data_IF_071535398076
#
_entry.id   IF_071535398076
#
_cell.length_a   1.000
_cell.length_b   1.000
_cell.length_c   1.000
_cell.angle_alpha   90.00
_cell.angle_beta   90.00
_cell.angle_gamma   90.00
#
_symmetry.space_group_name_H-M   'P 1'
#
loop_
_entity.id
_entity.type
_entity.pdbx_description
1 polymer ?
#
# COMPACT_ATOMS: atom_id res chain seq x y z
N UNK A 1 12.03 -33.82 -2.11
CA UNK A 1 13.41 -34.78 -1.19
C UNK A 1 12.38 -34.37 0.41
N UNK A 2 12.04 -35.46 0.70
CA UNK A 2 12.27 -35.70 2.14
C UNK A 2 11.11 -34.42 3.00
N UNK A 3 9.90 -35.40 3.14
CA UNK A 3 8.54 -34.44 4.64
C UNK A 3 8.33 -36.17 5.65
N UNK A 4 9.73 -37.07 5.93
CA UNK A 4 8.82 -38.39 6.57
C UNK A 4 9.71 -37.47 8.14
N UNK A 5 10.03 -36.61 8.16
CA UNK A 5 10.50 -36.29 10.16
C UNK A 5 10.39 -34.80 9.90
N UNK A 6 8.98 -34.35 10.00
CA UNK A 6 8.05 -33.18 10.25
C UNK A 6 7.15 -33.51 11.52
N UNK A 7 7.55 -33.30 12.88
CA UNK A 7 6.54 -34.05 13.71
C UNK A 7 5.77 -33.01 14.53
N UNK A 8 6.23 -31.74 13.96
CA UNK A 8 4.98 -30.72 14.14
C UNK A 8 4.87 -29.55 12.80
N UNK A 9 4.68 -30.42 11.75
CA UNK A 9 4.36 -29.79 10.18
C UNK A 9 5.32 -28.60 10.13
N UNK A 10 6.42 -27.78 10.34
CA UNK A 10 7.15 -26.78 10.09
C UNK A 10 7.47 -26.76 8.57
N UNK A 11 7.27 -27.83 7.94
CA UNK A 11 8.04 -27.68 6.39
C UNK A 11 6.35 -28.17 5.43
N UNK A 12 5.03 -28.06 6.40
CA UNK A 12 4.00 -28.26 5.83
C UNK A 12 3.48 -26.82 5.11
N UNK A 13 2.88 -27.33 3.43
CA UNK A 13 2.98 -26.38 2.72
C UNK A 13 1.86 -25.35 3.30
N UNK A 14 2.10 -23.71 3.33
CA UNK A 14 1.19 -22.75 3.85
C UNK A 14 -0.04 -22.20 2.99
N UNK A 15 -1.23 -22.52 3.41
CA UNK A 15 -2.15 -22.24 3.24
C UNK A 15 -2.95 -20.96 3.24
N UNK A 16 -3.31 -20.13 2.85
CA UNK A 16 -3.98 -19.05 3.17
C UNK A 16 -5.70 -19.25 2.79
N UNK A 17 -6.35 -18.07 3.39
CA UNK A 17 -7.82 -18.43 3.16
C UNK A 17 -8.50 -17.12 3.15
N UNK A 18 -9.20 -16.45 2.19
CA UNK A 18 -9.52 -14.78 2.02
C UNK A 18 -10.97 -14.89 1.27
N UNK A 19 -11.70 -14.00 1.52
CA UNK A 19 -13.24 -13.91 0.95
C UNK A 19 -13.97 -14.56 1.50
N UNK A 20 -15.00 -14.50 0.59
CA UNK A 20 -16.49 -14.55 0.97
C UNK A 20 -17.12 -14.92 0.05
N UNK A 21 -17.54 -16.59 -0.07
CA UNK A 21 -18.55 -17.17 -1.16
C UNK A 21 -19.91 -16.62 -1.24
N UNK A 22 -20.28 -15.84 -0.52
CA UNK A 22 -21.57 -14.60 -0.30
C UNK A 22 -20.96 -13.43 -1.35
N UNK A 23 -20.00 -13.14 -0.98
CA UNK A 23 -20.20 -11.53 -1.67
C UNK A 23 -18.73 -11.48 -2.57
N UNK A 24 -19.04 -10.76 -3.79
CA UNK A 24 -18.12 -11.13 -5.03
C UNK A 24 -17.38 -10.00 -4.57
N UNK A 25 -17.65 -8.70 -3.63
CA UNK A 25 -16.57 -7.12 -3.20
C UNK A 25 -15.90 -8.03 -2.16
N UNK A 26 -15.77 -9.26 -1.14
CA UNK A 26 -14.64 -9.12 -0.34
C UNK A 26 -14.00 -10.24 -0.83
N UNK A 27 -14.01 -10.88 -1.93
CA UNK A 27 -12.70 -11.39 -2.75
C UNK A 27 -11.77 -10.24 -3.44
N UNK A 28 -12.51 -9.60 -4.26
CA UNK A 28 -12.00 -8.28 -5.11
C UNK A 28 -11.09 -7.72 -4.07
N UNK A 29 -11.83 -7.76 -2.43
CA UNK A 29 -10.79 -6.95 -1.28
C UNK A 29 -9.71 -7.89 -1.36
N UNK A 30 -10.05 -8.80 -1.11
CA UNK A 30 -8.98 -10.18 -0.91
C UNK A 30 -7.66 -10.02 -1.94
N UNK A 31 -8.15 -10.12 -2.91
CA UNK A 31 -7.30 -9.91 -4.32
C UNK A 31 -5.99 -8.62 -4.22
N UNK A 32 -6.80 -7.60 -3.88
CA UNK A 32 -6.23 -6.09 -3.45
C UNK A 32 -5.15 -6.26 -2.48
N UNK A 33 -5.71 -7.10 -1.61
CA UNK A 33 -5.11 -7.34 -0.43
C UNK A 33 -3.54 -8.04 -0.40
N UNK A 34 -3.57 -8.85 -1.07
CA UNK A 34 -2.72 -9.68 -1.39
C UNK A 34 -1.51 -9.13 -2.54
N UNK A 35 -2.15 -8.07 -3.68
CA UNK A 35 -1.46 -7.52 -4.63
C UNK A 35 -0.65 -6.33 -3.66
N UNK A 36 -1.38 -5.46 -2.75
CA UNK A 36 -0.58 -4.80 -1.49
C UNK A 36 0.24 -4.85 -0.73
N UNK A 37 0.52 -6.79 -0.72
CA UNK A 37 1.45 -7.49 -0.28
C UNK A 37 2.96 -7.30 -0.65
N UNK A 38 3.93 -7.21 0.25
CA UNK A 38 5.53 -7.48 -0.25
C UNK A 38 5.69 -8.63 -1.14
N UNK A 39 4.87 -9.64 -1.02
CA UNK A 39 5.41 -10.85 -1.96
C UNK A 39 4.50 -10.81 -2.92
N UNK A 40 5.17 -10.71 -4.51
CA UNK A 40 4.53 -10.81 -5.51
C UNK A 40 4.14 -12.01 -5.93
N UNK A 41 2.37 -12.26 -6.32
CA UNK A 41 1.80 -12.70 -7.02
C UNK A 41 2.58 -13.12 -8.49
N UNK A 42 2.93 -14.18 -8.46
CA UNK A 42 3.39 -14.87 -10.14
C UNK A 42 2.16 -16.10 -10.87
N UNK A 43 1.52 -16.34 -10.36
CA UNK A 43 0.43 -17.17 -10.81
C UNK A 43 -0.64 -16.68 -9.98
N UNK A 44 -2.25 -16.98 -11.40
CA UNK A 44 -3.16 -16.60 -10.21
C UNK A 44 -4.07 -17.81 -11.39
N UNK A 45 -4.25 -18.76 -10.92
CA UNK A 45 -5.36 -19.85 -11.23
C UNK A 45 -6.67 -19.66 -10.80
N UNK A 46 -7.49 -19.91 -11.72
CA UNK A 46 -9.25 -19.72 -11.32
C UNK A 46 -9.43 -21.17 -11.17
N UNK A 47 -10.29 -21.60 -10.23
CA UNK A 47 -10.62 -23.15 -10.06
C UNK A 47 -12.33 -22.83 -10.38
N UNK A 48 -12.54 -23.27 -11.33
CA UNK A 48 -14.45 -23.13 -11.97
C UNK A 48 -15.19 -24.42 -11.72
N UNK A 49 -16.64 -24.11 -11.36
CA UNK A 49 -16.81 -25.31 -11.52
C UNK A 49 -18.78 -24.54 -11.62
N UNK A 50 -19.56 -25.03 -12.51
CA UNK A 50 -21.18 -24.76 -12.36
C UNK A 50 -20.75 -22.99 -13.11
N UNK A 51 -20.28 -22.21 -13.23
CA UNK A 51 -20.24 -20.86 -13.32
C UNK A 51 -19.74 -20.29 -12.12
N UNK A 52 -19.61 -20.96 -10.71
CA UNK A 52 -18.49 -20.34 -9.73
C UNK A 52 -17.45 -20.18 -9.90
N UNK A 53 -16.61 -19.47 -9.50
CA UNK A 53 -15.51 -19.15 -9.55
C UNK A 53 -14.60 -19.04 -8.61
N UNK A 54 -13.58 -19.94 -7.76
CA UNK A 54 -12.34 -19.09 -6.75
C UNK A 54 -10.92 -19.07 -7.49
N UNK A 55 -10.37 -18.52 -6.52
CA UNK A 55 -8.95 -17.85 -7.12
C UNK A 55 -7.68 -18.87 -5.88
N UNK A 56 -7.15 -19.38 -7.00
CA UNK A 56 -6.00 -19.72 -6.20
C UNK A 56 -4.09 -19.01 -6.87
N UNK A 57 -3.49 -18.19 -5.60
CA UNK A 57 -2.68 -17.32 -5.68
C UNK A 57 -1.67 -18.30 -5.33
N UNK A 58 -0.62 -17.89 -6.37
CA UNK A 58 0.95 -18.92 -6.15
C UNK A 58 1.81 -17.39 -6.10
N UNK A 59 2.66 -17.47 -4.95
CA UNK A 59 3.62 -16.25 -4.78
C UNK A 59 5.44 -16.61 -4.83
N UNK A 60 5.88 -15.88 -5.84
CA UNK A 60 7.04 -16.22 -5.97
C UNK A 60 7.86 -17.41 -5.71
N UNK A 61 9.41 -17.24 -4.99
CA UNK A 61 10.34 -17.77 -4.63
C UNK A 61 9.25 -18.11 -3.22
N UNK A 62 8.12 -18.47 -2.48
CA UNK A 62 7.69 -19.14 -1.53
C UNK A 62 6.83 -20.45 -1.74
N UNK A 63 6.77 -21.24 -0.77
CA UNK A 63 5.74 -22.26 -1.05
C UNK A 63 4.13 -21.97 -0.52
N UNK A 64 3.87 -20.47 -0.43
CA UNK A 64 3.25 -19.92 -0.08
C UNK A 64 1.83 -20.03 -0.89
N UNK A 65 0.12 -20.57 -0.74
CA UNK A 65 -0.65 -20.47 -1.64
C UNK A 65 -1.67 -19.59 -0.94
N UNK A 66 -2.34 -18.56 -1.83
CA UNK A 66 -3.47 -18.10 -0.68
C UNK A 66 -4.78 -18.72 -1.43
N UNK A 67 -5.78 -18.91 -1.47
CA UNK A 67 -6.83 -19.09 -1.82
C UNK A 67 -8.14 -18.16 -1.42
N UNK A 68 -8.95 -17.46 -2.77
CA UNK A 68 -10.19 -16.45 -2.43
C UNK A 68 -11.00 -17.37 -2.78
N UNK A 69 -11.81 -17.33 -1.54
CA UNK A 69 -12.97 -18.33 -1.59
C UNK A 69 -14.41 -18.38 -2.91
N UNK A 70 -15.15 -18.97 -3.31
CA UNK A 70 -16.00 -18.65 -4.61
C UNK A 70 -17.03 -17.69 -4.66
N UNK A 71 -16.35 -16.21 -4.61
CA UNK A 71 -17.28 -15.34 -4.42
C UNK A 71 -17.44 -14.54 -5.91
N UNK A 72 -16.82 -15.34 -7.08
CA UNK A 72 -16.83 -14.72 -8.37
C UNK A 72 -18.20 -15.67 -8.53
N UNK A 73 -18.59 -15.17 -9.93
CA UNK A 73 -19.87 -16.12 -10.57
C UNK A 73 -19.34 -15.51 -12.48
N UNK A 74 -20.16 -16.27 -13.46
CA UNK A 74 -20.35 -16.05 -14.62
C UNK A 74 -21.44 -16.34 -15.62
N UNK A 75 -21.51 -16.33 -16.59
CA UNK A 75 -22.39 -16.82 -17.24
C UNK A 75 -24.09 -15.54 -17.27
N UNK A 76 -23.94 -14.89 -16.33
CA UNK A 76 -24.97 -14.36 -16.20
C UNK A 76 -24.71 -12.91 -16.15
N UNK A 77 -25.20 -11.85 -16.63
CA UNK A 77 -25.02 -10.17 -15.73
C UNK A 77 -25.19 -9.85 -14.29
N UNK A 78 -24.25 -8.93 -13.92
CA UNK A 78 -24.59 -9.02 -12.56
C UNK A 78 -22.55 -8.42 -11.67
N UNK A 79 -22.85 -8.89 -10.45
CA UNK A 79 -21.57 -8.14 -9.94
C UNK A 79 -20.45 -9.25 -10.05
N UNK A 80 -21.55 -10.29 -9.42
CA UNK A 80 -20.14 -11.77 -9.88
C UNK A 80 -19.00 -11.39 -10.96
N UNK A 81 -19.82 -11.50 -12.07
CA UNK A 81 -19.09 -11.64 -13.63
C UNK A 81 -17.93 -10.09 -13.47
N UNK A 82 -18.60 -9.24 -13.65
CA UNK A 82 -18.25 -7.92 -13.20
C UNK A 82 -16.85 -7.95 -12.10
N UNK A 83 -16.44 -8.38 -10.87
CA UNK A 83 -15.78 -8.67 -10.28
C UNK A 83 -14.64 -9.37 -10.37
N UNK A 84 -14.90 -10.65 -10.97
CA UNK A 84 -13.93 -11.65 -11.87
C UNK A 84 -13.25 -10.76 -12.95
N UNK A 85 -14.19 -9.94 -13.84
CA UNK A 85 -13.41 -9.38 -15.09
C UNK A 85 -12.61 -8.19 -14.50
N UNK A 86 -12.70 -7.70 -13.64
CA UNK A 86 -12.05 -6.61 -12.31
C UNK A 86 -10.49 -7.57 -12.08
N UNK A 87 -10.71 -8.24 -11.36
CA UNK A 87 -9.39 -9.36 -11.35
C UNK A 87 -8.48 -9.62 -11.98
N UNK A 88 -9.17 -10.13 -12.83
CA UNK A 88 -8.83 -10.60 -14.70
C UNK A 88 -8.03 -9.13 -14.96
N UNK A 89 -8.66 -8.30 -15.33
CA UNK A 89 -7.52 -6.95 -15.50
C UNK A 89 -6.97 -6.47 -14.82
N UNK A 90 -6.74 -6.33 -13.00
CA UNK A 90 -5.95 -6.58 -12.72
C UNK A 90 -4.80 -7.22 -12.72
N UNK A 91 -4.95 -8.47 -12.81
CA UNK A 91 -4.05 -9.40 -13.00
C UNK A 91 -3.32 -9.49 -14.11
N UNK A 92 -3.96 -8.68 -15.39
CA UNK A 92 -2.90 -8.62 -16.36
C UNK A 92 -2.30 -6.99 -16.04
N UNK A 93 -2.83 -5.74 -15.81
CA UNK A 93 -2.07 -5.03 -15.66
C UNK A 93 -0.75 -5.14 -14.92
N UNK A 94 -0.88 -6.06 -13.47
CA UNK A 94 0.41 -6.69 -13.02
C UNK A 94 0.72 -7.35 -13.72
N UNK A 95 0.90 -8.02 -15.00
CA UNK A 95 1.90 -8.89 -15.46
C UNK A 95 1.84 -10.44 -14.76
N UNK A 96 0.86 -10.95 -13.95
CA UNK A 96 0.36 -11.93 -13.20
C UNK A 96 -0.36 -13.12 -14.51
N UNK A 97 0.64 -14.17 -14.34
CA UNK A 97 0.11 -15.19 -15.78
C UNK A 97 -1.09 -15.95 -14.80
N UNK A 98 -1.80 -16.09 -15.69
CA UNK A 98 -3.65 -16.89 -15.12
C UNK A 98 -3.25 -18.06 -16.10
N UNK A 99 -4.19 -18.78 -15.71
CA UNK A 99 -4.81 -20.39 -15.97
C UNK A 99 -5.76 -20.22 -15.01
N UNK A 100 -6.75 -21.54 -15.98
CA UNK A 100 -7.74 -22.21 -15.03
C UNK A 100 -8.27 -23.61 -15.39
N UNK A 101 -8.85 -23.74 -14.31
CA UNK A 101 -9.38 -25.39 -14.00
C UNK A 101 -10.38 -25.54 -13.93
N UNK A 102 -11.09 -26.36 -14.63
CA UNK A 102 -12.19 -26.88 -14.47
C UNK A 102 -12.48 -27.72 -13.21
N UNK A 103 -12.65 -27.50 -12.17
CA UNK A 103 -12.65 -28.68 -11.20
C UNK A 103 -14.12 -29.34 -10.54
N UNK A 104 -14.54 -29.55 -9.67
CA UNK A 104 -15.50 -30.05 -9.22
C UNK A 104 -15.67 -29.77 -8.22
N UNK A 105 -16.83 -29.79 -7.76
CA UNK A 105 -17.85 -29.17 -6.61
C UNK A 105 -17.20 -29.29 -5.19
N UNK A 106 -16.79 -30.59 -4.77
CA UNK A 106 -15.57 -30.90 -4.01
C UNK A 106 -14.52 -29.89 -3.78
N UNK A 107 -13.82 -29.56 -5.10
CA UNK A 107 -12.74 -28.44 -4.74
C UNK A 107 -13.28 -27.29 -4.11
N UNK A 108 -14.64 -26.84 -4.83
CA UNK A 108 -14.74 -25.55 -4.25
C UNK A 108 -15.02 -25.63 -2.64
N UNK A 109 -15.94 -26.71 -2.37
CA UNK A 109 -16.39 -26.74 -1.10
C UNK A 109 -14.93 -26.91 0.08
N UNK A 110 -13.91 -27.48 -0.54
CA UNK A 110 -12.71 -27.70 0.46
C UNK A 110 -12.16 -26.05 0.43
N UNK A 111 -12.16 -25.25 -0.44
CA UNK A 111 -11.55 -23.48 -0.58
C UNK A 111 -12.31 -23.05 -0.07
N UNK A 112 -13.82 -23.25 0.25
CA UNK A 112 -14.83 -22.80 0.80
C UNK A 112 -14.40 -22.73 2.51
N UNK A 113 -14.32 -23.73 2.84
CA UNK A 113 -14.22 -24.59 4.01
C UNK A 113 -13.06 -24.17 4.77
N UNK A 114 -11.79 -24.02 3.59
CA UNK A 114 -10.24 -24.16 4.21
C UNK A 114 -9.39 -25.40 4.67
N UNK A 115 -9.76 -26.09 3.56
CA UNK A 115 -10.04 -27.75 3.65
C UNK A 115 -9.29 -28.48 2.04
N UNK A 116 -7.99 -27.62 2.01
CA UNK A 116 -7.36 -28.14 0.59
C UNK A 116 -6.57 -28.60 1.49
N UNK A 117 -5.65 -29.85 0.44
CA UNK A 117 -4.96 -30.55 1.34
C UNK A 117 -3.96 -30.44 -0.10
N UNK A 118 -2.68 -30.53 0.86
CA UNK A 118 -1.33 -30.66 -0.58
C UNK A 118 -1.29 -32.00 -1.81
N UNK A 119 -2.27 -32.90 -0.95
CA UNK A 119 -2.36 -34.23 -2.34
C UNK A 119 -3.28 -33.63 -3.19
N UNK A 120 -4.47 -32.63 -2.75
CA UNK A 120 -5.42 -32.08 -3.25
C UNK A 120 -4.29 -31.13 -4.92
N UNK A 121 -3.50 -30.71 -4.23
CA UNK A 121 -2.45 -29.49 -5.00
C UNK A 121 -2.17 -30.56 -6.18
N UNK A 122 -1.03 -31.52 -5.67
CA UNK A 122 0.01 -32.52 -6.37
C UNK A 122 -1.15 -32.70 -7.87
N UNK A 123 -2.51 -33.06 -7.12
CA UNK A 123 -3.49 -33.69 -8.23
C UNK A 123 -4.34 -32.16 -9.00
N UNK A 124 -4.16 -31.42 -8.97
CA UNK A 124 -5.03 -30.10 -9.62
C UNK A 124 -4.55 -30.00 -10.78
N UNK A 125 -3.18 -30.28 -11.80
CA UNK A 125 -3.00 -30.46 -12.93
C UNK A 125 -3.66 -31.83 -13.79
N UNK A 126 -4.65 -31.77 -13.14
CA UNK A 126 -5.46 -33.67 -14.04
C UNK A 126 -6.80 -32.58 -14.49
N UNK A 127 -7.38 -31.62 -13.95
CA UNK A 127 -8.32 -30.52 -14.20
C UNK A 127 -7.71 -29.12 -14.65
N UNK A 128 -6.81 -29.30 -15.51
CA UNK A 128 -6.50 -28.60 -16.69
C UNK A 128 -7.28 -27.83 -17.58
N UNK A 129 -7.81 -26.70 -17.99
CA UNK A 129 -8.64 -26.89 -18.95
C UNK A 129 -7.14 -26.45 -19.80
N UNK A 130 -7.52 -27.77 -21.19
CA UNK A 130 -7.31 -27.35 -22.46
C UNK A 130 -6.89 -26.85 -23.18
N UNK A 131 -8.10 -25.34 -23.17
CA UNK A 131 -7.99 -24.13 -23.59
C UNK A 131 -7.99 -23.20 -22.84
N UNK A 132 -7.25 -22.38 -22.62
CA UNK A 132 -7.63 -20.90 -22.03
C UNK A 132 -8.18 -19.41 -22.00
N UNK A 133 -9.23 -20.03 -23.34
CA UNK A 133 -10.41 -19.37 -23.94
C UNK A 133 -10.76 -18.54 -23.48
N UNK A 134 -11.93 -19.20 -22.32
CA UNK A 134 -12.81 -18.48 -21.60
C UNK A 134 -12.52 -17.58 -20.87
N UNK A 135 -11.57 -17.58 -20.33
CA UNK A 135 -10.68 -16.21 -19.62
C UNK A 135 -10.61 -15.09 -20.45
N UNK A 136 -11.12 -14.94 -21.89
CA UNK A 136 -11.04 -14.14 -22.45
C UNK A 136 -12.96 -13.22 -22.28
N UNK A 137 -13.87 -14.61 -22.47
CA UNK A 137 -15.39 -13.69 -22.39
C UNK A 137 -15.55 -13.34 -21.10
N UNK A 138 -14.95 -12.99 -19.91
CA UNK A 138 -14.83 -12.71 -18.75
C UNK A 138 -14.97 -11.20 -18.84
N UNK A 139 -14.11 -10.76 -19.95
CA UNK A 139 -13.81 -9.36 -19.98
C UNK A 139 -14.77 -8.72 -20.78
N UNK A 140 -15.70 -9.14 -21.20
CA UNK A 140 -16.93 -8.58 -21.96
C UNK A 140 -17.88 -7.80 -20.99
N UNK A 141 -17.79 -8.84 -20.11
CA UNK A 141 -18.47 -7.80 -18.92
C UNK A 141 -18.56 -6.68 -17.61
N UNK A 142 -17.35 -5.87 -18.70
CA UNK A 142 -16.85 -4.84 -17.96
C UNK A 142 -17.03 -3.55 -19.38
N UNK A 143 -17.76 -2.32 -18.52
CA UNK A 143 -17.27 -1.26 -19.62
C UNK A 143 -15.63 -1.02 -19.53
N UNK A 144 -15.26 -0.04 -20.40
CA UNK A 144 -14.17 0.64 -20.69
C UNK A 144 -13.09 1.12 -19.95
N UNK A 145 -13.87 1.65 -18.66
CA UNK A 145 -13.31 2.46 -17.79
C UNK A 145 -12.12 1.94 -16.67
N UNK A 146 -11.85 0.72 -17.17
CA UNK A 146 -11.23 -0.20 -16.49
C UNK A 146 -9.73 -0.23 -17.24
N UNK A 147 -9.72 0.10 -18.41
CA UNK A 147 -8.70 0.53 -19.46
C UNK A 147 -8.01 1.44 -19.13
N UNK A 148 -8.35 2.05 -18.54
CA UNK A 148 -7.41 3.09 -17.92
C UNK A 148 -6.50 3.56 -16.61
N UNK A 149 -5.51 3.26 -16.24
CA UNK A 149 -4.63 3.33 -14.86
C UNK A 149 -5.02 4.15 -14.05
N UNK A 150 -5.79 5.35 -14.46
CA UNK A 150 -6.75 5.53 -12.73
C UNK A 150 -7.71 4.70 -12.74
N UNK A 151 -8.45 4.16 -13.16
CA UNK A 151 -9.34 3.48 -12.61
C UNK A 151 -9.02 2.28 -11.77
N UNK A 152 -7.71 1.89 -12.51
CA UNK A 152 -6.89 0.72 -11.83
C UNK A 152 -6.33 1.49 -10.33
N UNK A 153 -6.15 2.35 -10.13
CA UNK A 153 -5.34 3.05 -9.17
C UNK A 153 -6.27 3.44 -7.74
N UNK A 154 -7.74 3.61 -8.35
CA UNK A 154 -9.06 4.14 -7.51
C UNK A 154 -9.31 2.97 -6.84
N UNK A 155 -8.98 1.56 -7.37
CA UNK A 155 -9.49 0.27 -6.55
C UNK A 155 -8.35 0.23 -5.09
N UNK A 156 -7.65 0.79 -5.47
CA UNK A 156 -6.69 0.48 -4.04
C UNK A 156 -6.71 1.72 -2.66
N UNK A 157 -7.11 1.21 -1.26
CA UNK A 157 -7.15 1.79 -0.33
C UNK A 157 -5.91 2.58 0.05
N UNK A 158 -5.88 3.59 0.45
CA UNK A 158 -4.94 4.10 1.24
C UNK A 158 -4.13 3.31 2.17
N UNK A 159 -2.97 3.21 2.20
CA UNK A 159 -2.35 2.41 2.98
C UNK A 159 -1.20 3.40 4.03
N UNK A 160 -1.16 3.55 4.88
CA UNK A 160 -0.12 4.31 5.93
C UNK A 160 1.41 3.26 5.84
N UNK A 161 2.28 4.30 5.31
CA UNK A 161 3.55 3.57 5.04
C UNK A 161 4.04 3.47 6.65
N UNK A 162 3.62 2.76 7.70
CA UNK A 162 4.07 3.01 8.98
C UNK A 162 5.59 2.87 9.32
N UNK A 163 6.46 1.79 8.44
CA UNK A 163 8.21 1.92 8.43
C UNK A 163 8.92 2.86 8.51
N UNK A 164 8.49 3.79 7.38
CA UNK A 164 9.10 5.22 7.25
C UNK A 164 8.42 6.10 7.58
N UNK A 165 7.56 6.49 8.98
CA UNK A 165 7.16 7.41 9.73
C UNK A 165 7.88 7.77 10.94
N UNK A 166 8.32 8.63 10.99
CA UNK A 166 9.42 9.31 12.16
C UNK A 166 8.82 9.43 13.18
N UNK A 167 9.21 8.66 13.98
CA UNK A 167 8.39 8.66 15.75
C UNK A 167 8.41 9.99 16.46
N UNK A 168 8.78 11.27 16.20
CA UNK A 168 8.31 12.55 16.50
C UNK A 168 6.63 12.59 15.72
N UNK A 169 5.88 12.15 15.00
CA UNK A 169 4.95 12.27 14.70
C UNK A 169 3.77 10.73 14.65
N UNK A 170 4.42 10.05 15.30
CA UNK A 170 4.01 8.53 15.36
C UNK A 170 2.66 8.66 15.69
N UNK A 171 2.16 9.31 16.95
CA UNK A 171 1.25 9.59 17.58
C UNK A 171 -0.23 10.53 17.09
N UNK A 172 0.54 11.00 15.56
CA UNK A 172 -0.82 11.77 14.63
C UNK A 172 -1.17 10.41 14.02
N UNK A 173 -0.64 9.48 13.94
CA UNK A 173 -1.44 8.29 12.95
C UNK A 173 -2.64 7.74 13.12
N UNK A 174 -2.78 7.55 14.44
CA UNK A 174 -3.91 6.88 14.85
C UNK A 174 -4.64 8.06 14.88
N UNK A 175 -5.05 9.23 15.15
CA UNK A 175 -5.93 10.92 15.05
C UNK A 175 -6.13 10.55 12.96
N UNK A 176 -5.25 10.74 12.85
CA UNK A 176 -4.99 11.37 10.99
C UNK A 176 -6.23 10.31 10.45
N UNK A 177 -6.61 8.96 10.26
CA UNK A 177 -7.84 8.43 9.89
C UNK A 177 -9.16 8.67 10.34
N UNK A 178 -8.84 9.50 11.39
CA UNK A 178 -10.80 10.31 11.83
C UNK A 178 -10.21 11.59 11.67
N UNK A 179 -9.22 12.58 11.75
CA UNK A 179 -8.86 14.00 11.35
C UNK A 179 -8.52 14.24 10.98
N UNK A 180 -8.23 13.85 9.51
CA UNK A 180 -6.81 14.02 8.48
C UNK A 180 -6.49 15.62 8.93
N UNK A 181 -7.41 16.65 9.00
CA UNK A 181 -7.08 18.16 8.50
C UNK A 181 -6.31 18.70 10.13
N UNK A 182 -6.98 18.20 10.91
CA UNK A 182 -6.52 18.66 12.50
C UNK A 182 -5.40 18.10 12.82
N UNK A 183 -4.90 16.75 12.68
CA UNK A 183 -3.59 16.12 12.55
C UNK A 183 -2.67 16.56 11.62
N UNK A 184 -3.01 17.36 10.85
CA UNK A 184 -2.08 17.56 9.71
C UNK A 184 -1.64 18.85 10.03
N UNK A 185 -2.74 19.63 10.70
CA UNK A 185 -2.31 20.90 11.46
C UNK A 185 -1.57 20.83 12.52
N UNK A 186 -1.67 20.47 13.52
CA UNK A 186 -1.46 20.12 14.69
C UNK A 186 0.17 19.74 13.80
N UNK A 187 0.22 19.14 13.73
CA UNK A 187 1.85 18.24 12.65
C UNK A 187 2.82 19.34 12.52
N UNK A 188 1.89 20.42 11.65
CA UNK A 188 3.18 21.73 11.23
C UNK A 188 3.50 22.39 12.38
N UNK A 189 2.64 22.55 13.33
CA UNK A 189 2.56 23.33 14.55
C UNK A 189 3.70 22.52 15.43
N UNK A 190 3.96 20.98 15.13
CA UNK A 190 4.71 20.62 16.13
C UNK A 190 5.87 20.66 15.33
N UNK A 191 5.87 20.59 14.32
CA UNK A 191 7.01 21.13 13.83
C UNK A 191 8.01 21.99 13.84
N UNK A 192 7.05 23.48 13.77
CA UNK A 192 7.72 24.96 14.21
C UNK A 192 8.15 24.83 15.74
N UNK A 193 7.44 23.85 16.43
CA UNK A 193 7.63 24.13 18.48
C UNK A 193 9.27 23.50 18.03
N UNK A 194 9.04 22.23 17.09
CA UNK A 194 10.58 21.27 17.72
C UNK A 194 11.53 21.95 16.84
N UNK A 195 11.65 22.77 15.85
CA UNK A 195 12.57 23.79 15.12
C UNK A 195 13.07 25.08 16.66
N UNK A 196 11.78 25.62 17.37
CA UNK A 196 12.13 26.64 17.96
C UNK A 196 13.23 25.86 19.20
N UNK A 197 12.62 24.73 19.55
CA UNK A 197 13.44 24.11 20.80
C UNK A 197 15.19 23.67 20.38
N UNK A 198 14.70 23.35 19.25
CA UNK A 198 16.13 22.98 18.73
C UNK A 198 17.02 24.04 18.33
N UNK A 199 16.47 25.34 18.03
CA UNK A 199 17.71 26.28 17.89
C UNK A 199 17.20 27.19 18.81
N UNK A 200 16.50 26.90 19.91
CA UNK A 200 16.53 28.09 20.80
C UNK A 200 15.86 29.58 20.79
N UNK A 201 14.95 29.40 19.73
CA UNK A 201 14.63 30.61 19.37
C UNK A 201 12.71 30.73 19.52
N UNK A 202 12.41 32.03 19.51
CA UNK A 202 10.44 32.72 19.61
C UNK A 202 10.20 33.05 18.37
N UNK A 203 11.18 32.57 17.32
CA UNK A 203 10.79 33.03 16.01
C UNK A 203 9.42 32.06 15.45
N UNK A 204 8.79 32.26 14.47
CA UNK A 204 7.97 31.10 14.45
C UNK A 204 7.52 31.34 12.37
N UNK A 205 6.95 30.55 11.76
CA UNK A 205 6.77 30.08 10.39
C UNK A 205 8.18 30.42 9.75
N UNK A 206 8.45 31.14 8.35
CA UNK A 206 8.96 31.10 7.80
C UNK A 206 10.13 31.74 8.07
N UNK A 207 10.42 33.08 8.89
CA UNK A 207 11.78 33.25 9.92
C UNK A 207 12.47 32.48 10.51
N UNK A 208 11.79 31.04 11.15
CA UNK A 208 12.71 30.18 11.57
C UNK A 208 13.39 29.61 10.65
N UNK A 209 12.93 29.34 8.95
CA UNK A 209 13.94 28.58 8.32
C UNK A 209 14.75 29.80 7.83
N UNK A 210 14.30 30.61 7.57
CA UNK A 210 15.35 31.74 6.94
C UNK A 210 16.21 32.28 8.04
N UNK A 211 16.66 31.69 9.21
CA UNK A 211 17.48 32.26 10.80
C UNK A 211 17.88 30.94 10.18
N UNK A 212 17.97 29.45 10.06
CA UNK A 212 18.31 28.39 10.56
C UNK A 212 19.02 27.44 8.85
N UNK A 213 17.96 27.44 7.85
CA UNK A 213 18.53 26.79 6.53
C UNK A 213 18.74 27.79 5.56
N UNK A 214 18.66 29.06 5.97
CA UNK A 214 18.98 29.60 4.40
C UNK A 214 20.51 29.59 4.49
N UNK A 215 21.42 29.01 2.90
CA UNK A 215 22.52 28.90 3.03
C UNK A 215 23.31 30.37 3.25
N UNK A 216 22.49 31.35 3.31
CA UNK A 216 23.44 32.88 3.25
C UNK A 216 23.64 33.35 4.63
N UNK A 217 22.29 32.79 5.60
CA UNK A 217 22.47 33.08 7.06
C UNK A 217 22.45 31.90 7.96
N UNK A 218 22.52 30.65 7.38
CA UNK A 218 22.74 29.37 8.36
C UNK A 218 24.53 29.40 8.15
N UNK A 219 25.02 29.10 9.21
CA UNK A 219 26.54 28.44 9.29
C UNK A 219 26.43 27.17 8.50
N UNK A 220 27.20 26.68 8.01
CA UNK A 220 27.85 25.88 7.14
C UNK A 220 27.30 24.06 8.07
N UNK A 221 27.86 24.56 9.19
CA UNK A 221 27.98 23.53 10.26
C UNK A 221 26.54 23.23 10.68
N UNK A 222 25.47 23.81 10.75
CA UNK A 222 24.53 23.04 11.03
C UNK A 222 24.37 22.11 9.86
N UNK A 223 24.55 21.71 8.98
CA UNK A 223 23.69 19.93 8.72
C UNK A 223 25.49 18.83 9.25
N UNK A 224 24.43 18.15 9.84
CA UNK A 224 25.23 17.04 10.28
C UNK A 224 26.45 16.13 9.15
N UNK A 225 25.86 15.88 7.77
CA UNK A 225 26.54 15.63 6.98
C UNK A 225 27.26 16.44 5.63
N UNK A 226 27.60 17.56 6.58
CA UNK A 226 28.62 18.17 5.71
C UNK A 226 28.11 18.70 4.62
N UNK A 227 27.30 19.06 3.63
CA UNK A 227 26.92 18.74 1.90
C UNK A 227 26.96 20.31 1.58
N UNK A 228 27.43 20.24 0.15
CA UNK A 228 27.98 21.27 -0.24
C UNK A 228 26.63 22.35 -0.96
N UNK A 229 27.32 23.58 -0.61
CA UNK A 229 26.41 24.67 -0.33
C UNK A 229 24.96 24.66 -0.98
N UNK A 230 25.62 24.33 -2.64
CA UNK A 230 23.89 23.79 -3.79
C UNK A 230 23.04 23.08 -2.72
N UNK A 231 23.48 21.80 -2.34
CA UNK A 231 22.90 21.10 -1.97
C UNK A 231 22.33 21.65 -0.44
N UNK A 232 22.80 22.33 0.19
CA UNK A 232 22.37 23.41 1.45
C UNK A 232 20.84 24.04 0.96
N UNK A 233 21.10 24.70 -0.48
CA UNK A 233 20.21 25.55 -0.63
C UNK A 233 19.07 25.12 -1.73
N UNK A 234 19.18 23.63 -2.04
CA UNK A 234 18.27 22.76 -2.83
C UNK A 234 16.99 22.40 -1.65
N UNK A 235 18.02 21.67 -0.68
CA UNK A 235 17.08 21.11 0.52
C UNK A 235 16.26 22.33 1.47
N UNK A 236 16.97 23.70 1.20
CA UNK A 236 16.32 24.69 2.31
C UNK A 236 15.24 24.83 1.05
N UNK A 237 15.16 25.42 -0.11
CA UNK A 237 14.46 25.76 -1.02
C UNK A 237 13.33 24.57 -1.05
N UNK A 238 13.49 23.34 -1.27
CA UNK A 238 12.36 22.47 -0.99
C UNK A 238 11.74 22.29 0.48
N UNK A 239 12.65 22.47 1.52
CA UNK A 239 11.66 22.72 2.93
C UNK A 239 10.51 23.82 3.28
N UNK A 240 11.50 24.71 2.93
CA UNK A 240 10.08 26.18 2.62
C UNK A 240 8.77 25.65 1.62
N UNK A 241 9.32 25.50 0.16
CA UNK A 241 8.42 25.15 -0.23
C UNK A 241 7.16 24.19 -0.24
N UNK A 242 7.58 23.16 0.52
CA UNK A 242 6.70 22.32 1.39
C UNK A 242 6.16 23.03 2.11
N UNK A 243 6.69 23.73 3.45
CA UNK A 243 6.14 23.97 4.13
C UNK A 243 5.30 25.15 4.11
N UNK A 244 5.58 26.05 3.13
CA UNK A 244 4.64 27.46 3.26
C UNK A 244 3.24 27.07 2.36
N UNK A 245 3.68 25.81 1.21
CA UNK A 245 2.09 25.26 0.33
C UNK A 245 1.40 24.67 0.85
N UNK A 246 1.80 23.64 1.62
CA UNK A 246 0.68 23.38 2.41
C UNK A 246 0.37 23.87 3.97
N UNK A 247 1.44 24.38 4.68
CA UNK A 247 0.85 24.91 6.00
C UNK A 247 -0.24 26.35 5.98
N UNK A 248 0.34 27.27 4.57
CA UNK A 248 -0.19 28.39 4.62
C UNK A 248 -1.55 28.58 4.14
N UNK A 249 -2.30 27.22 2.96
CA UNK A 249 -3.58 26.33 2.74
C UNK A 249 -4.56 26.46 3.63
N UNK A 250 -3.62 25.14 4.44
CA UNK A 250 -4.37 24.68 5.45
C UNK A 250 -4.66 25.77 6.91
N UNK A 251 -4.17 27.17 6.67
CA UNK A 251 -3.97 28.29 7.56
C UNK A 251 -5.39 29.18 7.17
N UNK A 252 -5.97 29.44 5.51
CA UNK A 252 -6.45 29.68 5.11
C UNK A 252 -8.18 29.17 4.66
N UNK A 253 -7.87 27.88 4.44
CA UNK A 253 -9.17 26.94 3.82
C UNK A 253 -9.55 25.88 5.01
N UNK A 254 -10.76 25.73 5.00
CA UNK A 254 -11.74 25.26 6.17
C UNK A 254 -11.76 23.80 5.36
N UNK A 255 -11.58 23.63 4.38
CA UNK A 255 -11.99 21.77 3.60
C UNK A 255 -10.52 21.63 2.72
N UNK A 256 -9.59 20.52 3.05
CA UNK A 256 -8.95 19.63 2.26
C UNK A 256 -9.26 18.74 1.60
N UNK A 257 -9.11 18.53 0.55
CA UNK A 257 -9.78 16.67 0.19
C UNK A 257 -8.57 15.62 0.99
N UNK A 258 -9.74 14.88 1.36
CA UNK A 258 -9.26 13.59 1.96
C UNK A 258 -7.84 13.23 0.84
N UNK A 259 -7.96 13.24 -0.20
CA UNK A 259 -7.44 12.15 -0.84
C UNK A 259 -5.84 12.80 -1.35
N UNK A 260 -5.37 13.76 -1.10
CA UNK A 260 -4.41 14.69 -0.87
C UNK A 260 -3.82 14.11 0.54
N UNK A 261 -4.80 14.22 1.44
CA UNK A 261 -4.10 14.04 3.35
C UNK A 261 -3.10 12.77 3.16
N UNK A 262 -3.12 11.82 2.57
CA UNK A 262 -1.86 11.00 2.66
C UNK A 262 -0.50 11.14 2.46
N UNK A 263 -0.43 11.83 0.94
CA UNK A 263 0.44 12.68 0.25
C UNK A 263 1.30 14.08 1.25
N UNK A 264 0.30 14.47 1.89
CA UNK A 264 0.56 15.43 2.74
C UNK A 264 1.23 14.91 4.16
N UNK A 265 0.39 13.97 4.62
CA UNK A 265 1.51 13.21 5.80
C UNK A 265 2.65 12.59 5.58
N UNK A 266 3.05 12.04 4.46
CA UNK A 266 4.43 11.96 3.91
C UNK A 266 4.83 12.90 3.72
N UNK A 267 4.69 14.27 3.08
CA UNK A 267 5.48 15.46 3.28
C UNK A 267 5.95 15.88 4.25
N UNK A 268 5.55 16.09 5.45
CA UNK A 268 5.19 16.51 6.69
C UNK A 268 6.33 15.66 7.34
N UNK A 269 5.79 14.33 7.22
CA UNK A 269 6.86 13.47 7.69
C UNK A 269 8.64 13.45 6.96
N UNK A 270 8.85 13.84 5.43
CA UNK A 270 9.91 14.24 5.40
C UNK A 270 10.38 15.66 5.97
N UNK A 271 9.53 16.69 5.92
CA UNK A 271 10.14 17.68 6.60
C UNK A 271 10.59 17.11 8.00
N UNK A 272 9.46 16.52 9.02
CA UNK A 272 10.42 15.98 10.18
C UNK A 272 12.07 15.23 10.32
N UNK A 273 11.89 14.37 9.16
CA UNK A 273 13.54 13.71 9.25
C UNK A 273 14.38 15.00 8.38
N UNK A 274 14.65 15.91 7.24
CA UNK A 274 15.49 16.89 7.41
C UNK A 274 15.88 17.21 8.73
N UNK A 275 14.88 17.74 9.63
CA UNK A 275 15.54 18.36 10.85
C UNK A 275 16.26 17.57 11.85
N UNK A 276 16.15 16.27 11.29
CA UNK A 276 17.34 15.72 12.00
C UNK A 276 18.84 15.96 11.78
N UNK A 277 18.37 15.78 9.95
CA UNK A 277 20.17 16.21 9.53
C UNK A 277 20.74 18.07 10.21
N UNK A 278 20.03 18.54 10.87
CA UNK A 278 20.27 19.87 11.31
C UNK A 278 21.25 19.59 12.72
N UNK A 279 22.14 19.90 12.64
CA UNK A 279 22.69 20.17 14.07
C UNK A 279 22.31 21.27 15.37
N UNK A 280 22.17 20.74 16.40
CA UNK A 280 21.96 21.30 17.54
C UNK A 280 23.17 22.64 17.50
N UNK A 281 22.54 23.82 17.72
CA UNK A 281 23.64 25.09 17.43
C UNK A 281 24.69 25.16 18.84
N UNK A 282 26.04 24.83 18.22
CA UNK A 282 26.75 24.80 19.57
C UNK A 282 26.21 25.80 20.58
N UNK A 283 26.56 25.78 21.44
CA UNK A 283 26.56 26.50 22.59
C UNK A 283 28.01 27.38 22.34
N UNK A 284 27.78 28.61 21.82
CA UNK A 284 29.06 29.71 21.97
C UNK A 284 29.31 29.32 23.78
N UNK A 285 30.21 28.67 23.95
CA UNK A 285 30.73 29.04 25.05
C UNK A 285 31.46 30.03 25.09
N UNK A 286 30.82 30.98 26.22
CA UNK A 286 31.05 32.47 26.23
C UNK A 286 32.60 32.40 27.10
N UNK A 287 33.50 33.26 26.76
CA UNK A 287 34.24 33.91 27.08
C UNK A 287 33.70 34.65 28.27
#
# INVERSE_FOLDING_TARGET
MFFNNDPIGQNAPYFEYAGSPQTTQSCIDAFIRYLNSNDSITLMSILSCNHYHALMLTFGESDRLAFIRSGFTSGYPGEGPKGLAKVFRLAQFFNIQIREFNVNEDWLKKVNYGQVTQADIQGLDQYRSKEPTACYDYLDALPFKYDDVKGIFNLFKEIIPYSIIDPAISDLLEKFKLNPDETLSNGYKRLEQHLQEKFKTNSFGTRIFEMFLSPEKANNNIWHDNPSNGICKARYDLFKACFEGFRNERAHNEYVNNEDALFELILLNYLFKITKFLNKRAEKQGA
#
